data_IF_461179394746
#
_entry.id   IF_461179394746
#
_cell.length_a   1.000
_cell.length_b   1.000
_cell.length_c   1.000
_cell.angle_alpha   90.00
_cell.angle_beta   90.00
_cell.angle_gamma   90.00
#
_symmetry.space_group_name_H-M   'P 1'
#
loop_
_entity.id
_entity.type
_entity.pdbx_description
1 polymer ?
#
# COMPACT_ATOMS: atom_id res chain seq x y z
N UNK A 1 -11.95 4.35 1.05
CA UNK A 1 -12.72 3.36 1.73
C UNK A 1 -12.22 2.48 3.30
N UNK A 2 -12.87 2.80 4.35
CA UNK A 2 -12.07 1.83 5.32
C UNK A 2 -13.28 0.81 5.99
N UNK A 3 -12.82 -0.44 6.83
CA UNK A 3 -13.53 -0.82 7.77
C UNK A 3 -14.06 -0.62 8.39
N UNK A 4 -15.81 -0.76 9.09
CA UNK A 4 -16.26 0.24 10.40
C UNK A 4 -15.11 -0.10 11.53
N UNK A 5 -14.48 -1.43 11.59
CA UNK A 5 -13.92 -1.82 13.32
C UNK A 5 -12.64 -1.27 12.98
N UNK A 6 -11.88 -0.50 11.86
CA UNK A 6 -10.96 0.38 12.15
C UNK A 6 -11.11 1.76 13.04
N UNK A 7 -10.39 2.32 13.98
CA UNK A 7 -10.99 3.63 14.35
C UNK A 7 -9.57 4.45 13.51
N UNK A 8 -10.32 5.71 13.14
CA UNK A 8 -9.92 6.49 12.24
C UNK A 8 -9.90 7.62 12.88
N UNK A 9 -8.86 8.50 12.64
CA UNK A 9 -7.97 9.64 13.34
C UNK A 9 -7.10 10.38 12.21
N UNK A 10 -7.93 11.62 12.25
CA UNK A 10 -6.53 12.63 11.91
C UNK A 10 -5.22 13.23 12.57
N UNK A 11 -4.33 12.85 12.60
CA UNK A 11 -3.37 13.23 13.62
C UNK A 11 -2.06 14.02 12.77
N UNK A 12 -1.56 14.83 13.68
CA UNK A 12 -0.12 16.28 13.29
C UNK A 12 1.29 15.10 12.54
N UNK A 13 1.24 14.96 11.81
CA UNK A 13 2.81 14.26 11.24
C UNK A 13 4.02 14.56 12.19
N UNK A 14 4.08 15.74 13.19
CA UNK A 14 5.11 15.90 14.29
C UNK A 14 4.53 16.81 15.16
N UNK A 15 5.13 16.55 16.20
CA UNK A 15 5.26 17.44 17.68
C UNK A 15 4.67 18.57 17.54
N UNK A 16 4.81 19.64 16.85
CA UNK A 16 5.30 21.09 16.72
C UNK A 16 4.65 21.13 15.42
N UNK A 17 3.99 22.88 15.69
CA UNK A 17 3.45 23.34 14.32
C UNK A 17 4.61 23.71 12.90
N UNK A 18 5.73 24.17 13.13
CA UNK A 18 7.16 23.76 12.26
C UNK A 18 7.78 22.97 12.06
N UNK A 19 7.62 21.56 13.16
CA UNK A 19 7.70 20.55 12.46
C UNK A 19 7.22 19.47 11.31
N UNK A 20 5.46 20.14 11.07
CA UNK A 20 4.45 19.67 10.27
C UNK A 20 4.47 20.46 9.35
N UNK A 21 5.34 21.44 9.00
CA UNK A 21 5.15 22.38 8.18
C UNK A 21 6.37 22.00 7.35
N UNK A 22 7.57 21.85 7.95
CA UNK A 22 8.78 21.76 7.69
C UNK A 22 9.04 20.08 7.25
N UNK A 23 8.28 19.12 7.42
CA UNK A 23 8.33 17.86 6.82
C UNK A 23 6.94 17.72 6.03
N UNK A 24 5.92 19.02 5.52
CA UNK A 24 5.41 19.63 4.76
C UNK A 24 4.02 18.11 4.58
N UNK A 25 3.84 17.39 4.85
CA UNK A 25 2.50 16.54 5.19
C UNK A 25 1.30 17.13 5.84
N UNK A 26 2.15 18.05 6.98
CA UNK A 26 0.45 18.46 7.84
C UNK A 26 -0.21 18.01 9.00
N UNK A 27 -1.42 17.15 7.93
CA UNK A 27 -2.65 16.20 9.00
C UNK A 27 -2.36 14.64 8.08
N UNK A 28 -2.29 14.01 9.15
CA UNK A 28 -2.26 12.38 8.36
C UNK A 28 -2.89 11.78 9.09
N UNK A 29 -4.12 10.97 7.99
CA UNK A 29 -4.72 9.99 8.46
C UNK A 29 -4.22 8.55 9.15
N UNK A 30 -5.01 8.15 9.77
CA UNK A 30 -4.53 7.35 11.09
C UNK A 30 -5.48 6.24 11.33
N UNK A 31 -5.15 4.65 10.99
CA UNK A 31 -5.83 3.82 10.60
C UNK A 31 -5.70 2.71 12.58
N UNK A 32 -6.48 2.51 13.19
CA UNK A 32 -5.59 1.82 14.41
C UNK A 32 -6.93 0.68 14.10
N UNK A 33 -6.24 -0.72 14.47
CA UNK A 33 -7.33 -1.95 14.61
C UNK A 33 -7.21 -2.79 13.65
N UNK A 34 -7.32 -3.91 13.18
CA UNK A 34 -7.71 -5.11 12.41
C UNK A 34 -8.81 -4.68 11.36
N UNK A 35 -8.64 -4.40 9.78
CA UNK A 35 -9.54 -4.32 8.78
C UNK A 35 -8.81 -3.79 7.43
N UNK A 36 -10.24 -3.19 6.67
CA UNK A 36 -9.21 -3.65 4.91
C UNK A 36 -9.48 -1.77 5.18
N UNK A 37 -8.31 -1.39 4.40
CA UNK A 37 -8.26 0.18 3.75
C UNK A 37 -8.08 0.36 2.50
N UNK A 38 -9.17 0.87 0.99
CA UNK A 38 -8.83 0.64 0.23
C UNK A 38 -8.10 2.07 -0.34
N UNK A 39 -7.17 2.13 -0.89
CA UNK A 39 -6.76 3.19 -1.04
C UNK A 39 -6.34 3.47 -3.31
N UNK A 40 -6.07 3.84 -3.59
CA UNK A 40 -5.51 4.02 -4.98
C UNK A 40 -4.70 5.07 -5.64
N UNK A 41 -3.46 3.87 -5.17
CA UNK A 41 -2.10 4.39 -5.55
C UNK A 41 -1.62 5.36 -7.35
N UNK A 42 -1.62 6.52 -7.54
CA UNK A 42 -0.89 6.61 -8.43
C UNK A 42 0.13 6.14 -8.87
N UNK A 43 0.31 4.84 -9.64
CA UNK A 43 1.35 4.31 -9.90
C UNK A 43 1.99 4.61 -11.31
N UNK A 44 3.47 4.86 -11.33
CA UNK A 44 3.94 5.29 -12.64
C UNK A 44 3.28 3.66 -13.52
N UNK A 45 3.07 4.50 -14.46
CA UNK A 45 2.57 3.09 -15.42
C UNK A 45 3.23 1.71 -15.55
N UNK A 46 4.37 2.12 -15.19
CA UNK A 46 5.39 0.64 -15.14
C UNK A 46 5.37 -0.60 -13.97
N UNK A 47 4.79 0.20 -12.36
CA UNK A 47 5.00 -0.81 -11.43
C UNK A 47 3.75 -1.68 -11.69
N UNK A 48 2.74 -1.43 -11.47
CA UNK A 48 1.34 -2.50 -12.22
C UNK A 48 1.63 -3.54 -13.16
N UNK A 49 2.39 -3.26 -14.20
CA UNK A 49 2.48 -3.71 -15.58
C UNK A 49 3.56 -4.77 -15.25
N UNK A 50 4.86 -4.82 -13.94
CA UNK A 50 5.67 -5.54 -13.84
C UNK A 50 5.04 -6.49 -12.43
N UNK A 51 4.16 -5.89 -11.59
CA UNK A 51 3.82 -6.48 -10.34
C UNK A 51 2.65 -7.53 -10.93
N UNK A 52 2.10 -7.26 -11.69
CA UNK A 52 0.92 -8.46 -12.64
C UNK A 52 1.51 -9.34 -13.10
N UNK A 53 2.89 -8.95 -14.47
CA UNK A 53 3.42 -9.93 -14.88
C UNK A 53 4.58 -11.04 -13.80
N UNK A 54 4.87 -10.43 -13.04
CA UNK A 54 6.06 -11.00 -12.07
C UNK A 54 4.63 -12.35 -11.34
N UNK A 55 3.98 -12.31 -10.86
CA UNK A 55 2.35 -12.73 -9.90
C UNK A 55 2.02 -14.00 -11.14
N UNK A 56 1.93 -13.73 -12.29
CA UNK A 56 1.55 -14.93 -13.30
C UNK A 56 2.99 -15.66 -14.18
N UNK A 57 3.93 -15.14 -13.89
CA UNK A 57 5.21 -16.03 -14.16
C UNK A 57 5.78 -16.83 -13.22
N UNK A 58 5.56 -16.49 -11.53
CA UNK A 58 5.64 -17.51 -10.35
C UNK A 58 4.55 -18.57 -10.56
N UNK A 59 3.76 -18.15 -10.75
CA UNK A 59 2.37 -18.16 -10.68
C UNK A 59 2.14 -19.88 -11.84
N UNK A 60 3.20 -19.49 -13.43
CA UNK A 60 2.96 -20.37 -14.10
C UNK A 60 4.34 -21.47 -13.92
N UNK A 61 5.17 -21.02 -12.92
CA UNK A 61 6.60 -21.75 -13.21
C UNK A 61 6.32 -22.73 -11.84
N UNK A 62 5.09 -22.42 -10.69
CA UNK A 62 4.72 -23.32 -9.86
C UNK A 62 3.71 -24.33 -9.99
N UNK A 63 3.44 -24.50 -11.23
CA UNK A 63 2.96 -25.15 -12.24
C UNK A 63 3.35 -26.04 -13.06
N UNK A 64 4.87 -26.09 -13.27
CA UNK A 64 5.61 -26.62 -14.84
C UNK A 64 6.25 -27.82 -14.15
N UNK A 65 5.61 -28.90 -14.52
CA UNK A 65 6.21 -30.18 -14.40
C UNK A 65 7.37 -30.78 -15.13
N UNK A 66 7.85 -30.06 -15.85
CA UNK A 66 9.24 -30.70 -17.03
C UNK A 66 10.02 -31.20 -16.56
N UNK A 67 9.90 -32.35 -16.36
CA UNK A 67 11.12 -33.02 -16.28
C UNK A 67 11.92 -33.31 -17.11
N UNK A 68 12.97 -32.60 -16.22
CA UNK A 68 14.42 -32.41 -17.86
C UNK A 68 15.07 -33.82 -17.60
N UNK A 69 15.58 -33.94 -19.32
CA UNK A 69 15.85 -35.16 -19.60
C UNK A 69 17.52 -34.86 -19.70
#
# INVERSE_FOLDING_TARGET
>A
CWSSNLEFTVERSTKTLVGSAVSGEGLVNVYRGTGRVLMCPVAPTTSLFESTNTMAAKAAAKSSNTFGK
#
